data_IF_995602770379
#
_entry.id   IF_995602770379
#
_cell.length_a   1.000
_cell.length_b   1.000
_cell.length_c   1.000
_cell.angle_alpha   90.00
_cell.angle_beta   90.00
_cell.angle_gamma   90.00
#
_symmetry.space_group_name_H-M   'P 1'
#
loop_
_entity.id
_entity.type
_entity.pdbx_description
1 polymer ?
#
# COMPACT_ATOMS: atom_id res chain seq x y z
N UNK A 1 -32.59 11.61 10.49
CA UNK A 1 -31.74 11.44 11.73
C UNK A 1 -30.78 11.56 10.80
N UNK A 2 -29.84 12.70 11.56
CA UNK A 2 -28.36 12.76 10.99
C UNK A 2 -27.57 12.60 11.59
N UNK A 3 -27.05 11.44 10.89
CA UNK A 3 -26.04 10.43 11.13
C UNK A 3 -24.87 10.63 11.22
N UNK A 4 -24.36 11.69 10.62
CA UNK A 4 -23.23 12.05 9.90
C UNK A 4 -22.30 13.51 10.60
N UNK A 5 -23.20 14.14 11.93
CA UNK A 5 -23.37 15.22 12.47
C UNK A 5 -21.92 15.53 13.23
N UNK A 6 -21.41 14.21 14.10
CA UNK A 6 -20.28 13.78 15.14
C UNK A 6 -18.94 13.83 14.20
N UNK A 7 -19.06 13.41 12.83
CA UNK A 7 -18.11 13.25 11.69
C UNK A 7 -17.87 14.04 11.06
N UNK A 8 -18.58 15.39 11.04
CA UNK A 8 -18.49 16.61 9.94
C UNK A 8 -18.29 17.74 11.15
N UNK A 9 -18.81 17.65 12.56
CA UNK A 9 -18.71 18.91 13.35
C UNK A 9 -17.83 18.41 14.45
N UNK A 10 -17.18 19.74 14.65
CA UNK A 10 -16.46 19.89 16.13
C UNK A 10 -17.59 19.23 17.12
N UNK A 11 -17.20 18.72 18.56
CA UNK A 11 -17.88 18.77 19.56
C UNK A 11 -17.81 20.31 19.97
N UNK A 12 -19.15 20.39 20.36
CA UNK A 12 -19.48 22.22 21.21
C UNK A 12 -18.94 22.00 22.47
N UNK A 13 -18.86 23.23 22.62
CA UNK A 13 -18.28 23.27 24.34
C UNK A 13 -19.50 22.81 25.22
N UNK A 14 -18.74 21.90 26.35
CA UNK A 14 -19.82 21.52 27.07
C UNK A 14 -21.03 22.55 27.58
N UNK A 15 -22.29 22.14 27.53
CA UNK A 15 -23.85 22.22 27.57
C UNK A 15 -23.39 23.46 29.25
N UNK A 16 -23.58 24.68 29.23
CA UNK A 16 -24.24 25.69 30.44
C UNK A 16 -25.46 25.71 30.98
N UNK A 17 -25.72 25.64 31.75
CA UNK A 17 -27.15 26.78 32.31
C UNK A 17 -27.72 27.47 31.33
N UNK A 18 -26.89 28.40 31.07
CA UNK A 18 -27.01 29.45 30.37
C UNK A 18 -27.23 29.35 28.56
N UNK A 19 -27.12 28.37 28.19
CA UNK A 19 -26.73 27.96 26.80
C UNK A 19 -28.13 27.76 26.72
N UNK A 20 -28.11 27.85 24.92
CA UNK A 20 -29.59 28.48 24.63
C UNK A 20 -30.12 26.71 24.14
N UNK A 21 -31.64 26.55 24.07
CA UNK A 21 -32.20 25.42 23.71
C UNK A 21 -32.01 25.11 22.04
N UNK A 22 -31.28 25.44 21.25
CA UNK A 22 -30.73 25.39 20.33
C UNK A 22 -29.20 24.52 20.27
N UNK A 23 -28.37 24.94 21.05
CA UNK A 23 -27.22 24.71 21.37
C UNK A 23 -27.34 23.49 22.45
N UNK A 24 -28.42 23.32 23.27
CA UNK A 24 -28.49 21.70 23.84
C UNK A 24 -28.81 20.76 23.03
N UNK A 25 -30.35 21.51 22.43
CA UNK A 25 -30.72 20.11 21.02
C UNK A 25 -29.41 19.81 19.85
N UNK A 26 -28.58 20.56 19.71
CA UNK A 26 -27.37 20.30 18.39
C UNK A 26 -26.80 19.70 19.62
N UNK A 27 -26.27 19.59 20.60
CA UNK A 27 -25.39 18.61 20.76
C UNK A 27 -25.45 17.71 21.99
N UNK A 28 -27.03 17.64 21.84
CA UNK A 28 -27.43 15.87 22.34
C UNK A 28 -27.81 15.30 20.78
N UNK A 29 -27.94 16.08 20.03
CA UNK A 29 -28.25 15.09 18.51
C UNK A 29 -26.67 14.62 17.79
N UNK A 30 -25.74 15.81 18.08
CA UNK A 30 -23.82 15.04 18.17
C UNK A 30 -24.00 13.98 18.86
N UNK A 31 -23.92 13.94 19.83
CA UNK A 31 -23.67 13.21 21.08
C UNK A 31 -24.44 11.54 20.34
N UNK A 32 -25.60 11.92 20.15
CA UNK A 32 -26.33 10.89 19.47
C UNK A 32 -26.01 10.44 18.41
N UNK A 33 -25.40 11.47 17.63
CA UNK A 33 -24.96 10.66 16.34
C UNK A 33 -23.10 9.68 16.42
N UNK A 34 -22.70 10.41 17.50
CA UNK A 34 -21.02 9.73 18.15
C UNK A 34 -21.11 8.42 18.77
N UNK A 35 -22.24 8.58 19.42
CA UNK A 35 -22.31 7.30 19.93
C UNK A 35 -22.54 6.17 18.97
N UNK A 36 -23.58 6.27 18.11
CA UNK A 36 -24.00 5.32 17.20
C UNK A 36 -22.89 4.97 16.13
N UNK A 37 -21.96 6.35 15.38
CA UNK A 37 -20.97 6.09 14.65
C UNK A 37 -20.10 4.81 15.04
N UNK A 38 -19.20 5.65 16.62
CA UNK A 38 -18.60 4.61 16.99
C UNK A 38 -19.29 3.39 17.22
N UNK A 39 -20.28 3.17 17.99
CA UNK A 39 -20.77 1.64 17.91
C UNK A 39 -20.78 0.73 16.47
N UNK A 40 -20.97 1.23 15.28
CA UNK A 40 -21.00 0.79 14.31
C UNK A 40 -19.72 0.31 13.81
N UNK A 41 -18.96 1.38 13.79
CA UNK A 41 -17.43 1.01 13.20
C UNK A 41 -16.34 0.64 14.42
N UNK A 42 -17.14 0.19 15.67
CA UNK A 42 -16.45 -0.94 16.73
C UNK A 42 -17.18 -2.38 15.96
N UNK A 43 -18.19 -2.28 15.74
CA UNK A 43 -19.03 -3.53 15.31
C UNK A 43 -18.64 -4.16 13.62
N UNK A 44 -18.15 -3.18 12.88
CA UNK A 44 -17.80 -3.85 11.79
C UNK A 44 -15.64 -3.97 11.32
N UNK A 45 -15.61 -3.32 11.84
CA UNK A 45 -14.11 -3.34 12.11
C UNK A 45 -13.51 -4.54 12.58
N UNK A 46 -12.82 -5.20 11.91
CA UNK A 46 -12.28 -6.54 11.94
C UNK A 46 -11.32 -6.51 13.39
N UNK A 47 -11.63 -7.92 14.12
CA UNK A 47 -11.05 -7.76 16.22
C UNK A 47 -9.54 -7.68 15.66
N UNK A 48 -8.64 -7.94 15.29
CA UNK A 48 -7.06 -7.84 14.83
C UNK A 48 -6.98 -6.46 14.47
N UNK A 49 -7.48 -5.76 13.94
CA UNK A 49 -7.28 -3.98 14.05
C UNK A 49 -7.73 -3.66 15.31
N UNK A 50 -8.88 -3.96 15.98
CA UNK A 50 -9.44 -3.67 16.39
C UNK A 50 -8.68 -3.66 17.95
N UNK A 51 -7.99 -4.52 18.57
CA UNK A 51 -7.13 -4.75 19.41
C UNK A 51 -5.99 -3.83 19.56
N UNK A 52 -6.00 -3.19 17.76
CA UNK A 52 -4.40 -1.60 18.28
C UNK A 52 -5.12 -0.47 18.11
N UNK A 53 -6.33 -0.59 18.01
CA UNK A 53 -6.54 0.95 18.07
C UNK A 53 -7.05 1.01 19.98
N UNK A 54 -7.13 2.63 20.71
CA UNK A 54 -6.79 2.86 21.45
C UNK A 54 -8.19 3.26 22.07
N UNK A 55 -8.81 2.85 23.05
CA UNK A 55 -9.94 3.34 23.40
C UNK A 55 -10.33 4.63 23.25
N UNK A 56 -11.50 5.40 22.57
CA UNK A 56 -11.52 6.93 22.65
C UNK A 56 -13.20 6.81 22.29
N UNK A 57 -13.79 7.12 23.30
CA UNK A 57 -15.48 7.89 22.83
C UNK A 57 -15.81 9.08 21.70
N UNK A 58 -14.93 9.01 21.14
CA UNK A 58 -15.10 9.98 19.93
C UNK A 58 -15.08 8.96 18.33
N UNK A 59 -16.30 9.11 17.85
CA UNK A 59 -16.22 8.51 16.80
C UNK A 59 -15.01 8.89 16.03
N UNK A 60 -15.12 10.59 15.39
CA UNK A 60 -14.13 10.99 14.82
C UNK A 60 -12.38 10.70 14.99
N UNK A 61 -12.03 10.52 16.32
CA UNK A 61 -11.26 10.29 16.54
C UNK A 61 -10.73 8.62 16.53
N UNK A 62 -11.98 7.51 16.77
CA UNK A 62 -12.08 6.36 16.64
C UNK A 62 -11.52 6.08 15.03
N UNK A 63 -12.46 7.06 14.00
CA UNK A 63 -11.77 7.40 12.16
C UNK A 63 -10.84 7.51 12.52
N UNK A 64 -9.75 8.46 13.03
CA UNK A 64 -8.76 8.94 12.46
C UNK A 64 -7.86 7.25 13.34
N UNK A 65 -7.86 7.45 14.32
CA UNK A 65 -6.70 5.79 14.72
C UNK A 65 -6.75 4.63 13.67
N UNK A 66 -8.13 4.81 13.19
CA UNK A 66 -8.44 3.20 12.23
C UNK A 66 -7.51 3.87 10.74
N UNK A 67 -8.02 4.90 10.25
CA UNK A 67 -7.35 5.73 8.97
C UNK A 67 -5.33 5.49 9.31
N UNK A 68 -5.20 5.83 10.75
CA UNK A 68 -4.00 5.78 10.74
C UNK A 68 -2.97 4.16 10.64
N UNK A 69 -4.13 3.34 11.56
CA UNK A 69 -3.31 2.01 11.50
C UNK A 69 -3.31 1.23 9.65
N UNK A 70 -4.12 1.33 9.20
CA UNK A 70 -4.44 1.22 7.31
C UNK A 70 -3.06 1.96 7.00
N UNK A 71 -3.03 3.25 6.91
CA UNK A 71 -1.84 3.70 6.54
C UNK A 71 -0.38 3.08 6.78
N UNK A 72 -0.54 2.93 7.99
CA UNK A 72 0.81 2.17 8.26
C UNK A 72 1.11 1.33 7.92
N UNK A 73 -0.21 0.12 8.02
CA UNK A 73 -0.26 -1.59 7.56
C UNK A 73 0.20 -1.45 5.92
N UNK A 74 0.21 -0.03 4.89
CA UNK A 74 0.20 -0.13 3.85
C UNK A 74 1.74 0.50 3.52
N UNK A 75 2.36 1.36 4.38
CA UNK A 75 4.11 1.44 4.49
C UNK A 75 4.96 0.22 4.71
N UNK A 76 4.67 -0.10 6.17
CA UNK A 76 5.14 -1.92 6.25
C UNK A 76 5.03 -2.91 4.96
N UNK A 77 3.86 -2.88 4.28
CA UNK A 77 3.98 -3.31 3.21
C UNK A 77 4.39 -3.46 2.31
N UNK A 78 4.38 -2.02 1.75
CA UNK A 78 5.59 -1.13 0.54
C UNK A 78 6.91 -1.10 0.90
N UNK A 79 7.14 -1.31 1.96
CA UNK A 79 8.63 -1.41 2.94
C UNK A 79 9.09 -2.62 2.51
N UNK A 80 8.26 -4.31 2.83
CA UNK A 80 8.65 -5.03 2.74
C UNK A 80 8.48 -5.43 0.64
N UNK A 81 7.80 -5.17 0.34
CA UNK A 81 7.84 -5.40 -1.17
C UNK A 81 8.86 -4.88 -1.91
N UNK A 82 9.56 -3.66 -1.58
CA UNK A 82 10.27 -2.94 -1.82
C UNK A 82 11.61 -3.68 -1.63
N UNK A 83 12.17 -4.27 -0.72
CA UNK A 83 12.97 -5.08 0.15
C UNK A 83 12.78 -5.98 -0.84
N UNK A 84 11.89 -6.75 -1.22
CA UNK A 84 11.43 -7.93 -2.33
C UNK A 84 12.26 -7.82 -3.13
N UNK A 85 11.82 -6.29 -3.79
CA UNK A 85 12.01 -6.29 -5.39
C UNK A 85 13.00 -5.98 -5.58
N UNK A 86 13.76 -5.43 -4.51
CA UNK A 86 15.58 -4.77 -5.07
C UNK A 86 16.43 -6.47 -4.62
N UNK A 87 16.06 -6.88 -3.71
CA UNK A 87 16.99 -7.96 -3.18
C UNK A 87 16.72 -9.29 -3.98
N UNK A 88 15.32 -9.86 -4.85
CA UNK A 88 15.25 -10.67 -5.16
C UNK A 88 16.46 -11.43 -6.45
N UNK A 89 17.07 -11.99 -6.46
CA UNK A 89 17.99 -12.87 -6.80
C UNK A 89 17.56 -13.85 -7.81
N UNK A 90 17.72 -14.29 -9.57
CA UNK A 90 17.30 -15.17 -10.12
C UNK A 90 18.63 -16.75 -10.03
N UNK A 91 17.99 -17.62 -9.49
CA UNK A 91 18.56 -18.77 -8.97
C UNK A 91 18.36 -20.13 -9.85
N UNK A 92 17.95 -19.76 -11.14
CA UNK A 92 17.28 -20.77 -11.90
C UNK A 92 16.78 -21.64 -11.63
N UNK A 93 15.67 -22.04 -10.57
CA UNK A 93 15.12 -22.66 -9.71
C UNK A 93 13.45 -22.93 -10.35
N UNK A 94 13.41 -21.55 -11.27
CA UNK A 94 12.00 -21.25 -11.90
C UNK A 94 13.11 -20.96 -13.80
N UNK A 95 11.63 -20.59 -14.64
CA UNK A 95 12.30 -19.99 -15.71
C UNK A 95 12.43 -18.26 -15.59
N UNK A 96 12.76 -17.94 -16.40
CA UNK A 96 13.79 -16.57 -16.38
C UNK A 96 12.42 -15.56 -16.91
N UNK A 97 11.00 -16.23 -17.58
CA UNK A 97 9.90 -15.77 -17.73
C UNK A 97 8.95 -16.11 -16.48
N UNK A 98 8.97 -16.81 -15.57
CA UNK A 98 8.23 -16.61 -14.71
C UNK A 98 8.94 -15.62 -13.21
N UNK A 99 10.58 -15.74 -13.16
CA UNK A 99 11.14 -14.66 -12.50
C UNK A 99 10.50 -13.36 -12.80
N UNK A 100 11.05 -12.73 -13.97
CA UNK A 100 10.49 -11.42 -14.70
C UNK A 100 9.18 -11.21 -14.31
N UNK A 101 7.99 -12.23 -14.63
CA UNK A 101 6.45 -12.19 -13.65
C UNK A 101 6.39 -11.59 -12.40
N UNK A 102 6.87 -12.40 -11.97
CA UNK A 102 6.74 -12.19 -10.36
C UNK A 102 7.37 -10.62 -9.63
N UNK A 103 8.68 -10.29 -10.74
CA UNK A 103 9.25 -9.09 -10.22
C UNK A 103 8.31 -8.23 -10.77
N UNK A 104 7.23 -8.07 -12.03
CA UNK A 104 6.68 -7.29 -12.66
C UNK A 104 5.35 -7.34 -11.60
N UNK A 105 5.23 -8.33 -10.85
CA UNK A 105 3.95 -8.44 -10.50
C UNK A 105 4.16 -7.75 -8.78
N UNK A 106 5.19 -7.54 -8.12
CA UNK A 106 5.83 -7.00 -7.17
C UNK A 106 5.60 -5.32 -7.61
N UNK A 107 6.01 -5.20 -8.79
CA UNK A 107 6.07 -3.38 -9.03
C UNK A 107 4.63 -3.02 -9.27
N UNK A 108 3.87 -3.84 -9.60
CA UNK A 108 2.08 -3.66 -9.78
C UNK A 108 1.66 -3.39 -8.35
N UNK A 109 1.96 -3.97 -7.47
CA UNK A 109 1.19 -3.88 -5.81
C UNK A 109 2.42 -3.00 -5.44
N UNK A 110 2.86 -2.50 -5.82
CA UNK A 110 3.81 -1.13 -5.28
C UNK A 110 3.20 -0.19 -5.64
N UNK A 111 2.60 -0.21 -6.78
CA UNK A 111 1.89 0.73 -7.27
C UNK A 111 0.51 0.83 -7.08
N UNK A 112 -0.01 -0.03 -6.63
CA UNK A 112 -1.56 0.07 -5.62
C UNK A 112 -1.31 0.94 -4.26
N UNK A 113 0.25 0.75 -3.66
CA UNK A 113 -0.11 1.55 -2.62
C UNK A 113 0.57 2.79 -2.96
N UNK A 114 0.70 3.58 -4.02
CA UNK A 114 1.18 4.62 -4.27
C UNK A 114 2.95 4.91 -4.67
N UNK A 115 3.42 3.87 -4.77
CA UNK A 115 4.57 4.16 -5.23
C UNK A 115 5.43 3.05 -6.65
N UNK A 116 4.92 3.86 -7.42
CA UNK A 116 5.05 3.54 -8.95
C UNK A 116 6.35 3.27 -9.27
N UNK A 117 6.75 2.02 -9.61
CA UNK A 117 8.13 1.75 -10.04
C UNK A 117 8.12 2.11 -11.43
N UNK A 118 8.72 2.85 -12.28
CA UNK A 118 8.99 3.43 -13.65
C UNK A 118 9.77 2.38 -14.26
N UNK A 119 9.47 1.64 -16.17
CA UNK A 119 9.42 0.79 -16.57
C UNK A 119 11.68 0.88 -16.62
N UNK A 120 11.85 2.04 -16.07
CA UNK A 120 13.34 2.06 -16.32
C UNK A 120 14.07 1.42 -15.18
N UNK A 121 13.02 1.78 -13.98
CA UNK A 121 13.75 1.39 -12.54
C UNK A 121 13.73 -0.51 -12.75
N UNK A 122 12.22 -0.81 -13.30
CA UNK A 122 11.81 -2.35 -12.86
C UNK A 122 12.76 -3.22 -13.95
N UNK A 123 12.91 -2.59 -14.87
CA UNK A 123 14.41 -3.30 -15.84
C UNK A 123 15.92 -3.16 -15.13
N UNK A 124 16.29 -2.51 -14.42
CA UNK A 124 17.69 -2.06 -13.71
C UNK A 124 17.14 -3.30 -12.29
N UNK A 125 16.34 -3.56 -12.04
CA UNK A 125 16.24 -4.36 -10.85
C UNK A 125 16.36 -5.89 -11.46
N UNK A 126 15.42 -6.23 -12.45
CA UNK A 126 15.57 -7.37 -13.61
C UNK A 126 16.94 -7.60 -13.73
N UNK A 127 17.32 -6.58 -14.20
CA UNK A 127 19.73 -6.93 -14.57
C UNK A 127 19.83 -7.55 -13.38
N UNK A 128 19.43 -6.64 -12.39
CA UNK A 128 20.78 -7.01 -10.84
C UNK A 128 20.48 -8.25 -9.97
N UNK A 129 19.24 -8.79 -10.76
CA UNK A 129 18.64 -9.81 -10.14
C UNK A 129 19.46 -11.35 -10.65
N UNK A 130 19.80 -11.10 -11.77
CA UNK A 130 20.21 -12.20 -12.61
C UNK A 130 21.99 -12.16 -12.01
N UNK A 131 22.41 -13.54 -12.31
CA UNK A 131 23.72 -14.56 -12.08
C UNK A 131 24.58 -13.81 -12.58
N UNK A 132 25.91 -13.99 -12.09
CA UNK A 132 27.03 -13.38 -13.25
C UNK A 132 26.91 -14.38 -14.88
N UNK A 133 26.57 -15.42 -15.07
CA UNK A 133 26.42 -15.85 -16.01
C UNK A 133 25.50 -15.60 -17.13
N UNK A 134 24.76 -14.18 -16.98
CA UNK A 134 24.26 -13.25 -17.76
C UNK A 134 25.36 -12.12 -17.37
N UNK A 135 26.48 -11.54 -17.51
CA UNK A 135 27.27 -10.76 -17.53
C UNK A 135 27.22 -10.52 -18.59
N UNK A 136 27.65 -10.83 -19.41
CA UNK A 136 27.91 -10.48 -21.18
C UNK A 136 26.36 -10.12 -22.04
N UNK A 137 25.47 -10.40 -21.44
CA UNK A 137 23.91 -10.33 -22.03
C UNK A 137 23.77 -9.24 -20.98
N UNK A 138 24.16 -8.59 -19.76
CA UNK A 138 24.02 -7.40 -19.48
C UNK A 138 24.82 -6.04 -19.86
N UNK A 139 26.38 -6.50 -20.41
CA UNK A 139 26.90 -5.56 -20.81
C UNK A 139 26.49 -5.16 -22.38
N UNK A 140 25.84 -6.24 -23.22
CA UNK A 140 25.47 -6.04 -24.79
C UNK A 140 24.11 -5.32 -24.28
N UNK A 141 23.25 -5.69 -23.35
CA UNK A 141 21.68 -4.62 -23.58
C UNK A 141 21.67 -3.52 -23.00
N UNK A 142 23.11 -3.09 -22.27
CA UNK A 142 22.86 -1.44 -21.53
C UNK A 142 23.94 -0.66 -22.50
N UNK A 143 24.38 -1.31 -23.31
CA UNK A 143 25.42 -0.52 -24.55
C UNK A 143 24.38 -0.38 -25.95
N UNK A 144 23.66 -1.27 -26.24
CA UNK A 144 23.09 -1.02 -27.42
C UNK A 144 21.54 -0.60 -27.54
N UNK A 145 21.03 -0.45 -26.27
CA UNK A 145 19.82 -0.14 -25.75
C UNK A 145 19.69 1.66 -25.41
N UNK A 146 19.09 2.34 -26.40
CA UNK A 146 18.97 3.99 -26.10
C UNK A 146 18.26 4.17 -25.06
N UNK A 147 16.72 3.40 -25.22
CA UNK A 147 15.94 3.11 -24.24
C UNK A 147 15.39 2.01 -23.32
N UNK A 148 14.77 2.00 -21.93
CA UNK A 148 14.76 0.80 -21.27
C UNK A 148 12.93 0.51 -21.46
N UNK A 149 12.98 -1.14 -21.62
CA UNK A 149 11.71 -1.51 -22.42
C UNK A 149 11.63 -2.90 -21.53
N UNK A 150 10.70 -3.44 -20.68
CA UNK A 150 10.36 -4.56 -20.22
C UNK A 150 10.25 -5.70 -21.06
N UNK A 151 9.59 -5.48 -21.72
CA UNK A 151 9.00 -6.56 -23.06
C UNK A 151 10.00 -6.85 -23.74
N UNK A 152 10.56 -6.05 -23.97
CA UNK A 152 11.87 -6.01 -25.50
C UNK A 152 13.20 -7.16 -23.81
N UNK A 153 13.33 -6.39 -22.87
CA UNK A 153 14.22 -7.68 -22.20
C UNK A 153 13.48 -8.35 -22.13
N UNK A 154 12.56 -8.57 -21.51
CA UNK A 154 11.97 -10.21 -21.27
C UNK A 154 12.22 -10.96 -22.95
N UNK A 155 12.03 -10.77 -24.12
CA UNK A 155 11.73 -11.40 -24.99
C UNK A 155 14.43 -12.12 -24.90
N UNK A 156 14.24 -11.10 -24.95
CA UNK A 156 15.74 -11.38 -25.21
C UNK A 156 16.54 -12.48 -23.86
N UNK A 157 15.66 -12.13 -22.63
CA UNK A 157 16.15 -12.78 -21.77
C UNK A 157 15.98 -14.46 -21.97
N UNK A 158 14.65 -14.42 -22.05
CA UNK A 158 14.28 -16.08 -22.69
C UNK A 158 14.59 -16.59 -23.25
N UNK A 159 15.70 -15.90 -24.95
CA UNK A 159 16.74 -16.80 -25.77
C UNK A 159 17.73 -16.68 -24.82
N UNK A 160 18.19 -15.67 -24.28
CA UNK A 160 19.62 -16.13 -23.39
C UNK A 160 19.67 -17.19 -22.82
N UNK A 161 18.68 -17.39 -21.84
CA UNK A 161 18.33 -18.65 -20.90
C UNK A 161 18.25 -19.46 -21.61
N UNK A 162 17.83 -20.12 -22.84
CA UNK A 162 17.80 -21.00 -23.93
C UNK A 162 19.29 -20.91 -24.78
N UNK A 163 19.64 -20.05 -24.89
CA UNK A 163 21.38 -20.19 -24.93
C UNK A 163 22.37 -20.90 -23.52
N UNK A 164 22.04 -20.79 -23.02
CA UNK A 164 22.75 -20.96 -21.78
C UNK A 164 22.45 -22.64 -20.81
N UNK A 165 21.50 -23.12 -21.72
CA UNK A 165 21.18 -24.44 -20.99
C UNK A 165 21.24 -25.50 -22.21
N UNK A 166 21.66 -24.78 -23.10
CA UNK A 166 22.94 -25.88 -23.71
C UNK A 166 23.87 -26.25 -23.44
#
# INVERSE_FOLDING_TARGET
MDLDLALLNDKSAAITDSSSADEKSFYKAWERSNRLRLMFMRMNIANNIKSTIPQTESAREYLKFVEERFRSADKSLAGTLMAELTTMKFDGSCSMQNHIIEMTNIAARLQTLGMKVDDSFLVQFILNSLPPEYGPFQINYNTIKDKWNVSELFSMLTQEESRLKK
#
